data_IF_609942421566
#
_entry.id   IF_609942421566
#
_cell.length_a   1.000
_cell.length_b   1.000
_cell.length_c   1.000
_cell.angle_alpha   90.00
_cell.angle_beta   90.00
_cell.angle_gamma   90.00
#
_symmetry.space_group_name_H-M   'P 1'
#
loop_
_entity.id
_entity.type
_entity.pdbx_description
1 polymer ?
#
# COMPACT_ATOMS: atom_id res chain seq x y z
N UNK A 1 13.77 2.69 10.46
CA UNK A 1 13.15 2.97 9.30
C UNK A 1 11.89 3.83 10.08
N UNK A 2 11.57 5.28 9.35
CA UNK A 2 10.41 6.33 9.58
C UNK A 2 9.44 5.53 9.18
N UNK A 3 8.26 4.92 10.08
CA UNK A 3 7.23 3.83 9.90
C UNK A 3 6.22 5.27 9.41
N UNK A 4 5.73 5.29 8.02
CA UNK A 4 4.95 5.93 6.81
C UNK A 4 3.78 5.30 7.32
N UNK A 5 2.47 6.03 7.73
CA UNK A 5 1.39 5.10 7.09
C UNK A 5 0.57 4.86 6.08
N UNK A 6 -0.91 4.43 5.62
CA UNK A 6 -1.20 4.38 4.21
C UNK A 6 -1.73 5.97 4.17
N UNK A 7 -2.47 6.64 5.39
CA UNK A 7 -2.85 7.73 4.90
C UNK A 7 -1.60 8.71 4.78
N UNK A 8 -0.76 8.77 5.14
CA UNK A 8 0.62 9.32 4.67
C UNK A 8 0.55 9.35 2.90
N UNK A 9 0.40 7.91 2.39
CA UNK A 9 0.52 8.05 1.14
C UNK A 9 -0.46 8.60 0.75
N UNK A 10 -1.47 8.53 1.16
CA UNK A 10 -2.87 9.07 0.67
C UNK A 10 -2.77 10.95 0.44
N UNK A 11 -2.11 11.40 1.42
CA UNK A 11 -1.34 12.54 1.61
C UNK A 11 -0.82 13.11 0.95
N UNK A 12 0.59 12.29 0.61
CA UNK A 12 1.29 12.56 -0.83
C UNK A 12 0.99 12.53 -1.69
N UNK A 13 -0.15 11.35 -2.44
CA UNK A 13 -0.85 11.79 -4.07
C UNK A 13 -1.29 12.92 -3.37
N UNK A 14 -2.51 13.02 -2.94
CA UNK A 14 -3.03 14.52 -3.04
C UNK A 14 -2.20 15.51 -3.32
N UNK A 15 -1.20 15.96 -2.54
CA UNK A 15 -0.09 16.85 -2.81
C UNK A 15 0.05 17.18 -4.01
N UNK A 16 0.71 15.10 -5.11
CA UNK A 16 0.96 15.74 -5.91
C UNK A 16 -0.17 15.50 -7.00
N UNK A 17 -1.71 15.29 -6.70
CA UNK A 17 -2.36 15.75 -7.87
C UNK A 17 -2.62 17.39 -7.53
N UNK A 18 -2.68 17.85 -6.31
CA UNK A 18 -3.04 19.24 -6.12
C UNK A 18 -1.27 20.39 -7.10
N UNK A 19 -0.73 20.00 -7.63
CA UNK A 19 0.37 20.81 -8.58
C UNK A 19 1.68 20.53 -7.67
N UNK A 20 1.97 19.92 -6.25
CA UNK A 20 3.07 19.76 -5.62
C UNK A 20 4.04 19.23 -6.31
N UNK A 21 5.23 19.23 -6.69
CA UNK A 21 6.47 18.17 -6.83
C UNK A 21 6.17 16.73 -6.19
N UNK A 22 6.07 16.22 -6.44
CA UNK A 22 6.84 14.97 -6.59
C UNK A 22 7.86 15.03 -4.67
N UNK A 23 8.72 15.54 -5.22
CA UNK A 23 10.01 16.03 -4.16
C UNK A 23 9.70 16.35 -2.99
N UNK A 24 8.38 17.43 -2.95
CA UNK A 24 8.20 17.89 -2.25
C UNK A 24 7.01 17.17 -1.47
N UNK A 25 5.73 16.64 -1.84
CA UNK A 25 4.93 15.56 -1.19
C UNK A 25 6.16 14.42 -0.52
N UNK A 26 7.00 13.80 -0.81
CA UNK A 26 7.61 13.01 -0.29
C UNK A 26 8.69 13.50 1.12
N UNK A 27 9.20 14.77 1.10
CA UNK A 27 9.75 15.51 1.98
C UNK A 27 8.27 16.10 3.53
N UNK A 28 7.49 16.58 2.89
CA UNK A 28 5.84 16.96 3.81
C UNK A 28 5.93 15.58 4.59
N UNK A 29 5.19 14.75 3.77
CA UNK A 29 4.43 13.07 4.08
C UNK A 29 6.03 12.10 4.97
N UNK A 30 7.07 12.55 4.70
CA UNK A 30 7.75 11.18 4.77
C UNK A 30 7.55 9.69 4.24
N UNK A 31 7.63 9.82 3.28
CA UNK A 31 7.44 8.23 2.65
C UNK A 31 8.31 8.37 1.25
N UNK A 32 8.80 7.12 1.41
CA UNK A 32 9.44 6.56 0.30
C UNK A 32 9.18 6.54 -0.85
N UNK A 33 10.36 7.06 -1.92
CA UNK A 33 9.51 7.44 -3.18
C UNK A 33 9.46 6.33 -4.37
N UNK A 34 10.05 5.01 -4.01
CA UNK A 34 9.34 3.88 -4.48
C UNK A 34 8.09 3.52 -4.69
N UNK A 35 7.92 3.71 -2.94
CA UNK A 35 6.23 3.70 -2.69
C UNK A 35 5.52 4.73 -3.19
N UNK A 36 5.58 5.86 -3.21
CA UNK A 36 4.97 6.52 -3.55
C UNK A 36 4.92 6.51 -5.02
N UNK A 37 5.23 6.01 -6.02
CA UNK A 37 5.96 5.87 -7.19
C UNK A 37 5.04 4.43 -7.56
N UNK A 38 5.18 3.92 -6.56
CA UNK A 38 4.36 2.02 -6.98
C UNK A 38 3.05 2.41 -6.70
N UNK A 39 2.45 3.22 -5.92
CA UNK A 39 0.98 3.63 -5.66
C UNK A 39 0.36 4.34 -6.94
N UNK A 40 1.32 5.65 -7.20
CA UNK A 40 0.47 6.36 -8.41
C UNK A 40 0.65 5.27 -9.10
N UNK A 41 1.36 4.19 -9.70
CA UNK A 41 1.13 3.23 -10.92
C UNK A 41 -0.28 2.26 -10.38
N UNK A 42 -0.76 2.87 -9.18
CA UNK A 42 -1.66 1.16 -8.84
C UNK A 42 -1.57 0.33 -7.95
N UNK A 43 -0.40 0.20 -7.98
CA UNK A 43 -0.14 -1.51 -6.92
C UNK A 43 0.04 -0.91 -5.56
N UNK A 44 -1.26 -2.10 -5.20
CA UNK A 44 -1.70 -2.29 -4.32
C UNK A 44 -0.86 -2.89 -2.85
N UNK A 45 -1.02 -2.60 -1.26
CA UNK A 45 -0.64 -2.86 -0.56
C UNK A 45 -0.40 -4.52 -0.49
N UNK A 46 0.92 -5.16 0.22
CA UNK A 46 0.56 -7.02 -0.18
C UNK A 46 0.07 -7.55 0.85
N UNK A 47 -0.59 -6.84 1.82
CA UNK A 47 -1.75 -7.36 2.69
C UNK A 47 -2.65 -7.33 2.25
N UNK A 48 -3.35 -6.31 1.37
CA UNK A 48 -4.81 -6.39 0.35
C UNK A 48 -4.75 -7.41 -0.75
N UNK A 49 -3.72 -7.41 -1.27
CA UNK A 49 -3.24 -8.39 -2.66
C UNK A 49 -3.40 -9.75 -2.03
N UNK A 50 -2.61 -9.80 -1.17
CA UNK A 50 -2.57 -11.39 -0.51
C UNK A 50 -3.55 -12.11 0.50
N UNK A 51 -4.64 -10.76 1.07
CA UNK A 51 -6.04 -11.25 1.41
C UNK A 51 -6.96 -12.17 1.08
N UNK A 52 -7.14 -12.05 -0.92
CA UNK A 52 -7.68 -12.97 -1.66
C UNK A 52 -6.95 -14.85 -1.72
N UNK A 53 -5.53 -14.60 -1.15
CA UNK A 53 -4.72 -15.83 -2.02
C UNK A 53 -4.63 -16.65 -0.12
N UNK A 54 -4.79 -16.04 1.08
CA UNK A 54 -4.88 -16.73 2.27
C UNK A 54 -6.01 -17.73 2.54
N UNK A 55 -7.42 -18.12 2.18
CA UNK A 55 -8.57 -18.41 2.23
C UNK A 55 -7.35 -20.26 1.71
N UNK A 56 -7.75 -21.15 2.75
CA UNK A 56 -7.44 -22.45 2.57
C UNK A 56 -8.25 -23.07 1.61
N UNK A 57 -8.17 -24.20 0.34
CA UNK A 57 -9.15 -24.71 -0.77
C UNK A 57 -10.29 -25.53 0.27
N UNK A 58 -10.99 -26.05 0.13
CA UNK A 58 -12.24 -26.20 0.57
C UNK A 58 -12.07 -27.43 0.64
N UNK A 59 -10.96 -28.29 0.32
CA UNK A 59 -10.25 -29.54 0.57
C UNK A 59 -9.30 -29.47 1.82
N UNK A 60 -9.07 -28.38 1.80
CA UNK A 60 -8.08 -27.95 3.31
C UNK A 60 -8.90 -27.52 4.45
N UNK A 61 -10.04 -26.84 4.43
CA UNK A 61 -10.93 -26.16 5.77
C UNK A 61 -11.40 -27.92 5.76
N UNK A 62 -11.89 -28.85 5.34
CA UNK A 62 -12.23 -30.34 5.33
C UNK A 62 -11.09 -31.32 6.21
N UNK A 63 -9.89 -30.84 5.73
CA UNK A 63 -8.91 -31.90 6.31
C UNK A 63 -8.02 -31.08 7.91
N UNK A 64 -8.95 -29.36 8.23
CA UNK A 64 -8.51 -28.94 9.54
C UNK A 64 -9.80 -28.98 10.03
N UNK A 65 -11.25 -29.65 10.18
CA UNK A 65 -12.33 -29.66 10.98
C UNK A 65 -12.22 -30.63 11.39
N UNK A 66 -11.71 -31.93 11.01
CA UNK A 66 -11.38 -33.26 11.96
C UNK A 66 -10.02 -33.10 13.21
#
# INVERSE_FOLDING_TARGET
>A
MAKYTEDDIIAAIAHVRGGKSRRDALRICKVPESTLRARMKGAKPHAVTRAGLQRPSPVQETHLAN
#
